data_IF_468975036473
#
_entry.id   IF_468975036473
#
_cell.length_a   1.000
_cell.length_b   1.000
_cell.length_c   1.000
_cell.angle_alpha   90.00
_cell.angle_beta   90.00
_cell.angle_gamma   90.00
#
_symmetry.space_group_name_H-M   'P 1'
#
loop_
_entity.id
_entity.type
_entity.pdbx_description
1 polymer ?
#
# COMPACT_ATOMS: atom_id res chain seq x y z
N UNK A 1 -30.25 16.13 4.19
CA UNK A 1 -28.62 15.48 3.39
C UNK A 1 -27.79 14.58 4.47
N UNK A 2 -27.87 13.57 4.76
CA UNK A 2 -26.84 13.10 6.05
C UNK A 2 -25.72 13.67 5.57
N UNK A 3 -24.95 14.08 6.57
CA UNK A 3 -23.63 14.60 6.11
C UNK A 3 -22.40 12.91 6.23
N UNK A 4 -21.52 13.31 5.36
CA UNK A 4 -20.71 12.28 5.12
C UNK A 4 -20.19 11.91 6.67
N UNK A 5 -19.97 10.45 6.94
CA UNK A 5 -19.00 9.77 8.20
C UNK A 5 -17.82 10.26 7.80
N UNK A 6 -16.97 10.86 7.57
CA UNK A 6 -15.62 11.38 7.60
C UNK A 6 -14.61 10.69 8.55
N UNK A 7 -13.52 10.08 8.91
CA UNK A 7 -12.74 9.36 9.58
C UNK A 7 -11.18 9.53 8.99
N UNK A 8 -10.26 9.89 9.84
CA UNK A 8 -9.11 10.56 9.52
C UNK A 8 -8.43 9.66 10.58
N UNK A 9 -7.17 8.90 10.02
CA UNK A 9 -6.87 7.59 10.27
C UNK A 9 -5.45 8.18 10.59
N UNK A 10 -4.77 8.22 11.49
CA UNK A 10 -3.12 8.52 11.89
C UNK A 10 -2.18 7.82 12.64
N UNK A 11 -1.05 7.46 12.73
CA UNK A 11 -0.37 6.63 13.72
C UNK A 11 0.97 6.05 13.02
N UNK A 12 2.06 5.66 13.63
CA UNK A 12 3.17 5.13 13.23
C UNK A 12 3.26 4.71 11.88
N UNK A 13 3.86 3.92 11.04
CA UNK A 13 4.79 3.57 10.00
C UNK A 13 4.74 1.77 10.50
N UNK A 14 3.59 0.83 9.97
CA UNK A 14 3.32 -0.21 10.54
C UNK A 14 2.07 -0.48 11.31
N UNK A 15 1.70 0.26 12.16
CA UNK A 15 1.03 0.28 13.19
C UNK A 15 -0.57 -0.54 12.53
N UNK A 16 -0.81 -0.57 11.21
CA UNK A 16 -1.88 -1.32 10.84
C UNK A 16 -3.33 -0.14 10.00
N UNK A 17 -3.09 0.63 9.90
CA UNK A 17 -3.59 1.95 9.37
C UNK A 17 -4.79 1.34 8.18
N UNK A 18 -4.02 1.14 7.16
CA UNK A 18 -4.45 0.81 5.88
C UNK A 18 -5.39 -0.52 6.48
N UNK A 19 -4.63 -1.70 6.99
CA UNK A 19 -5.23 -2.77 7.54
C UNK A 19 -6.62 -2.42 8.66
N UNK A 20 -6.54 -1.64 9.28
CA UNK A 20 -8.34 -1.09 9.57
C UNK A 20 -9.04 -0.84 9.10
N UNK A 21 -8.53 0.38 8.21
CA UNK A 21 -9.39 1.02 7.21
C UNK A 21 -9.72 -0.02 6.05
N UNK A 22 -9.67 -1.01 5.90
CA UNK A 22 -9.68 -2.08 5.38
C UNK A 22 -10.76 -2.99 5.88
N UNK A 23 -10.39 -3.65 7.35
CA UNK A 23 -11.77 -4.11 7.93
C UNK A 23 -13.18 -3.23 8.31
N UNK A 24 -12.91 -1.48 8.35
CA UNK A 24 -13.83 -0.79 8.30
C UNK A 24 -14.91 -0.67 7.13
N UNK A 25 -14.27 -1.11 6.01
CA UNK A 25 -14.76 -1.12 4.65
C UNK A 25 -15.15 -2.14 4.67
N UNK A 26 -14.84 -3.25 4.71
CA UNK A 26 -15.74 -4.56 4.53
C UNK A 26 -16.68 -4.86 5.49
N UNK A 27 -16.47 -4.34 6.86
CA UNK A 27 -17.76 -4.56 7.46
C UNK A 27 -19.28 -3.47 6.90
N UNK A 28 -18.77 -2.07 6.51
CA UNK A 28 -20.05 -1.23 5.80
C UNK A 28 -20.47 -2.15 4.38
N UNK A 29 -21.55 -2.01 5.10
CA UNK A 29 -22.93 -2.39 3.95
C UNK A 29 -22.82 -1.86 2.88
N UNK A 30 -22.68 -1.90 1.24
CA UNK A 30 -22.59 -1.77 0.08
C UNK A 30 -22.79 0.10 -0.02
N UNK A 31 -22.14 0.95 -0.45
CA UNK A 31 -22.31 2.19 -0.69
C UNK A 31 -21.39 2.76 -1.15
N UNK A 32 -21.52 3.99 -1.18
CA UNK A 32 -20.67 5.26 -2.11
C UNK A 32 -19.11 5.30 -1.06
N UNK A 33 -17.96 4.68 -0.68
CA UNK A 33 -17.18 4.55 -0.03
C UNK A 33 -16.11 5.02 -0.61
N UNK A 34 -15.31 6.49 0.24
CA UNK A 34 -13.99 6.95 -0.17
C UNK A 34 -13.30 6.92 0.36
N UNK A 35 -11.87 6.46 0.14
CA UNK A 35 -10.45 6.69 0.34
C UNK A 35 -9.49 7.52 -0.17
N UNK A 36 -8.94 7.94 0.62
CA UNK A 36 -7.69 9.07 0.55
C UNK A 36 -6.44 8.89 0.86
N UNK A 37 -5.41 9.23 0.64
CA UNK A 37 -4.07 9.05 1.42
C UNK A 37 -2.88 9.63 0.96
N UNK A 38 -3.15 11.40 1.35
CA UNK A 38 -2.21 12.21 0.90
C UNK A 38 -1.00 12.10 1.05
N UNK A 39 -0.09 12.89 0.38
CA UNK A 39 1.65 12.82 0.20
C UNK A 39 2.04 11.24 0.01
N UNK A 40 1.59 10.58 -0.93
CA UNK A 40 2.21 9.62 -1.25
C UNK A 40 2.59 9.76 -2.48
N UNK A 41 2.85 10.67 -3.35
CA UNK A 41 3.26 11.01 -4.69
C UNK A 41 2.62 10.53 -5.73
N UNK A 42 3.99 9.85 -6.44
CA UNK A 42 3.56 8.59 -7.60
C UNK A 42 3.86 7.19 -6.88
N UNK A 43 3.47 7.12 -5.66
CA UNK A 43 3.83 5.62 -5.08
C UNK A 43 2.15 5.70 -4.22
N UNK A 44 1.28 5.30 -5.04
CA UNK A 44 -0.09 4.93 -4.10
C UNK A 44 -0.37 3.51 -4.24
N UNK A 45 0.83 3.02 -2.79
CA UNK A 45 0.46 1.55 -2.63
C UNK A 45 -0.60 1.06 -1.83
N UNK A 46 -1.04 1.62 -1.18
CA UNK A 46 -2.32 1.46 -0.25
C UNK A 46 -3.03 1.31 -0.61
N UNK A 47 -3.23 2.44 -1.58
CA UNK A 47 -4.69 2.90 -2.34
C UNK A 47 -4.80 1.92 -3.55
N UNK A 48 -3.59 1.33 -4.19
CA UNK A 48 -3.67 0.87 -5.15
C UNK A 48 -4.21 -0.99 -4.56
N UNK A 49 -3.76 -1.57 -3.32
CA UNK A 49 -4.36 -2.35 -2.41
C UNK A 49 -5.34 -2.22 -2.24
N UNK A 50 -6.17 -1.64 -1.97
CA UNK A 50 -7.43 -1.29 -1.49
C UNK A 50 -8.40 -1.20 -2.81
N UNK A 51 -8.14 -0.77 -3.63
CA UNK A 51 -8.77 -0.37 -5.11
C UNK A 51 -8.84 -1.64 -5.48
N UNK A 52 -7.49 -2.84 -5.11
CA UNK A 52 -7.76 -4.15 -5.91
C UNK A 52 -8.59 -5.12 -5.18
N UNK A 53 -8.20 -4.76 -3.83
CA UNK A 53 -9.33 -5.93 -2.26
C UNK A 53 -10.92 -5.33 -2.85
N UNK A 54 -10.92 -3.73 -3.36
CA UNK A 54 -12.24 -3.27 -2.77
C UNK A 54 -12.65 -2.93 -3.99
N UNK A 55 -13.13 -3.25 -5.59
CA UNK A 55 -13.56 -2.70 -6.79
C UNK A 55 -14.87 -1.88 -6.88
N UNK A 56 -15.85 -1.79 -5.23
CA UNK A 56 -16.76 -1.27 -5.34
C UNK A 56 -16.05 0.58 -4.29
N UNK A 57 -15.15 0.51 -4.00
CA UNK A 57 -14.44 2.20 -3.30
C UNK A 57 -13.73 3.01 -4.23
N UNK A 58 -14.12 4.05 -4.10
CA UNK A 58 -13.56 5.22 -4.97
C UNK A 58 -12.19 5.46 -4.06
N UNK A 59 -11.40 5.54 -4.67
CA UNK A 59 -9.35 5.79 -4.84
C UNK A 59 -9.03 7.11 -5.10
N UNK A 60 -8.52 8.16 -4.45
CA UNK A 60 -7.76 9.52 -4.56
C UNK A 60 -6.37 8.93 -4.19
N UNK A 61 -6.17 9.94 -4.74
CA UNK A 61 -4.12 10.59 -5.34
C UNK A 61 -4.22 11.98 -5.12
N UNK A 62 -2.59 12.51 -4.34
CA UNK A 62 -2.15 13.53 -4.43
C UNK A 62 -2.76 14.13 -5.99
N UNK A 63 -3.42 15.67 -6.43
CA UNK A 63 -3.86 16.24 -7.00
C UNK A 63 -5.24 16.10 -7.25
N UNK A 64 -5.65 15.02 -6.71
CA UNK A 64 -7.11 14.47 -7.15
C UNK A 64 -8.21 15.32 -5.62
N UNK A 65 -7.44 16.79 -5.19
CA UNK A 65 -8.37 16.98 -3.96
C UNK A 65 -9.57 17.55 -4.11
N UNK A 66 -9.85 18.40 -5.08
CA UNK A 66 -10.98 18.84 -5.85
C UNK A 66 -11.61 17.56 -6.21
N UNK A 67 -11.88 16.75 -6.92
CA UNK A 67 -12.76 15.39 -7.21
C UNK A 67 -13.19 14.91 -6.20
N UNK A 68 -12.05 14.89 -5.26
CA UNK A 68 -11.91 14.32 -3.59
C UNK A 68 -12.97 15.11 -2.99
N UNK A 69 -13.03 15.94 -2.61
CA UNK A 69 -14.05 16.60 -2.32
C UNK A 69 -15.49 17.23 -2.57
N UNK A 70 -15.10 16.90 -4.16
CA UNK A 70 -16.77 16.72 -4.61
C UNK A 70 -17.55 15.45 -4.43
N UNK A 71 -16.75 14.42 -4.82
CA UNK A 71 -17.23 13.25 -4.72
C UNK A 71 -18.26 12.95 -2.90
N UNK A 72 -17.54 14.00 -2.13
CA UNK A 72 -17.52 13.63 -0.34
C UNK A 72 -19.00 13.65 -0.27
N UNK A 73 -19.78 14.88 -0.96
CA UNK A 73 -21.46 15.25 -0.46
C UNK A 73 -21.75 14.03 -0.79
N UNK A 74 -21.25 12.82 -1.87
CA UNK A 74 -22.13 11.83 -1.97
C UNK A 74 -21.80 10.87 -1.22
N UNK A 75 -20.90 10.62 -0.71
CA UNK A 75 -20.64 9.74 -0.11
C UNK A 75 -20.99 9.21 1.07
N UNK A 76 -21.38 7.60 1.28
CA UNK A 76 -21.61 7.47 2.82
C UNK A 76 -20.45 6.71 3.97
N UNK A 77 -19.19 7.27 3.47
CA UNK A 77 -17.95 6.73 4.58
C UNK A 77 -16.86 7.56 3.49
N UNK A 78 -16.26 8.23 4.09
CA UNK A 78 -14.61 8.91 3.52
C UNK A 78 -13.69 8.53 4.83
N UNK A 79 -12.57 7.67 4.26
CA UNK A 79 -11.31 7.60 5.15
C UNK A 79 -10.49 8.14 4.59
N UNK A 80 -9.45 8.73 5.03
CA UNK A 80 -8.39 9.77 5.43
C UNK A 80 -7.13 9.10 5.69
N UNK A 81 -6.46 8.37 4.93
CA UNK A 81 -5.21 7.96 5.45
C UNK A 81 -3.41 8.65 5.86
N UNK A 82 -3.82 9.46 7.00
CA UNK A 82 -2.13 10.34 7.45
C UNK A 82 -1.55 9.04 7.49
N UNK A 83 -0.42 9.49 6.31
CA UNK A 83 1.22 8.62 5.97
C UNK A 83 2.09 9.69 7.61
N UNK A 84 3.06 8.63 8.02
CA UNK A 84 3.90 8.68 9.35
C UNK A 84 4.64 9.81 9.23
N UNK A 85 4.73 10.39 8.18
CA UNK A 85 5.54 11.74 7.60
C UNK A 85 5.09 12.68 7.23
N UNK A 86 3.50 12.79 7.92
CA UNK A 86 2.73 13.71 7.69
C UNK A 86 2.48 14.64 8.52
N UNK A 87 2.60 15.69 9.07
CA UNK A 87 1.85 16.29 10.35
C UNK A 87 0.44 16.03 10.41
N UNK A 88 0.31 16.23 11.63
CA UNK A 88 -1.21 16.04 11.96
C UNK A 88 -2.90 16.72 11.37
N UNK A 89 -1.94 18.01 11.64
CA UNK A 89 -2.58 19.18 10.49
C UNK A 89 -2.86 19.42 9.26
N UNK A 90 -1.97 18.53 8.66
CA UNK A 90 -2.33 18.51 7.42
C UNK A 90 -3.39 18.01 7.19
N UNK A 91 -4.60 17.72 7.23
CA UNK A 91 -5.66 17.31 6.85
C UNK A 91 -7.00 18.61 6.83
N UNK A 92 -6.52 19.53 7.79
CA UNK A 92 -6.91 20.78 7.80
C UNK A 92 -6.70 21.34 6.36
N UNK A 93 -6.19 20.97 5.83
CA UNK A 93 -5.92 22.02 4.75
C UNK A 93 -6.14 21.33 3.31
N UNK A 94 -7.27 20.28 3.79
CA UNK A 94 -8.13 18.97 2.94
C UNK A 94 -9.06 19.58 3.06
N UNK A 95 -9.73 19.06 4.39
CA UNK A 95 -10.96 19.63 5.13
C UNK A 95 -11.67 20.64 5.06
N UNK A 96 -10.88 21.98 5.85
CA UNK A 96 -10.95 23.09 6.15
C UNK A 96 -11.99 23.33 7.11
N UNK A 97 -13.13 23.63 7.05
CA UNK A 97 -14.31 23.38 8.66
C UNK A 97 -14.91 22.52 8.38
N UNK A 98 -15.09 21.36 7.65
CA UNK A 98 -16.02 20.25 7.18
C UNK A 98 -15.48 19.44 8.87
N UNK A 99 -16.17 18.71 9.83
CA UNK A 99 -16.44 17.47 10.87
C UNK A 99 -15.79 16.14 10.51
N UNK A 100 -14.95 15.79 11.37
CA UNK A 100 -14.57 14.48 11.00
C UNK A 100 -14.09 13.79 12.29
N UNK A 101 -14.30 12.44 12.46
CA UNK A 101 -13.61 11.81 13.67
C UNK A 101 -12.23 11.52 13.50
N UNK A 102 -11.34 11.98 14.40
CA UNK A 102 -9.97 11.50 14.72
C UNK A 102 -9.82 10.18 15.52
N UNK A 103 -9.00 9.04 14.32
CA UNK A 103 -8.57 7.99 14.82
C UNK A 103 -7.33 7.92 14.63
N UNK A 104 -6.45 7.22 15.98
CA UNK A 104 -5.21 6.83 15.91
C UNK A 104 -5.31 5.53 16.05
N UNK A 105 -4.69 4.45 15.37
CA UNK A 105 -3.83 3.51 15.54
C UNK A 105 -2.64 3.23 16.04
N UNK A 106 -2.20 3.13 17.13
CA UNK A 106 -1.27 2.84 17.97
C UNK A 106 -0.88 1.41 18.69
N UNK A 107 0.51 1.69 18.42
CA UNK A 107 1.42 0.26 18.90
C UNK A 107 0.93 -0.18 20.30
N UNK A 108 0.47 -1.60 21.11
CA UNK A 108 0.36 -2.10 21.93
C UNK A 108 1.27 -1.53 23.15
N UNK A 109 2.46 -1.42 22.26
CA UNK A 109 4.05 -0.82 23.28
C UNK A 109 4.49 0.39 23.43
N UNK A 110 3.76 1.32 22.60
CA UNK A 110 3.51 2.82 22.20
C UNK A 110 3.55 3.47 23.54
N UNK A 111 4.45 4.20 23.78
CA UNK A 111 4.01 5.04 25.14
C UNK A 111 3.18 6.48 24.69
N UNK A 112 3.14 7.47 25.54
CA UNK A 112 2.39 8.20 25.33
C UNK A 112 2.73 9.19 23.77
N UNK A 113 2.46 9.43 22.91
CA UNK A 113 3.01 9.77 21.76
C UNK A 113 1.44 10.96 21.53
N UNK A 114 2.16 11.93 20.07
CA UNK A 114 1.13 12.96 19.70
C UNK A 114 -0.48 12.46 19.14
N UNK A 115 0.11 11.23 18.52
CA UNK A 115 -1.22 10.52 18.35
C UNK A 115 -2.39 10.14 19.11
N UNK A 116 -1.96 9.73 20.08
CA UNK A 116 -2.60 9.73 21.02
C UNK A 116 -3.57 11.22 22.33
N UNK A 117 -2.60 12.12 21.80
CA UNK A 117 -3.43 13.29 22.24
C UNK A 117 -4.39 14.06 20.75
N UNK A 118 -3.63 13.92 20.09
CA UNK A 118 -4.96 14.08 18.73
C UNK A 118 -5.69 13.69 18.55
N UNK A 119 -5.93 12.33 19.04
CA UNK A 119 -7.33 11.46 18.62
C UNK A 119 -8.14 11.27 19.28
N UNK A 120 -9.79 11.05 19.05
CA UNK A 120 -10.88 11.18 19.76
C UNK A 120 -10.86 9.81 20.05
N UNK A 121 -10.46 8.82 18.95
CA UNK A 121 -10.66 7.39 19.37
C UNK A 121 -8.91 6.62 19.24
N UNK A 122 -9.18 5.40 20.07
CA UNK A 122 -8.03 5.09 20.06
C UNK A 122 -8.04 3.56 19.49
N UNK A 123 -7.25 3.17 18.49
CA UNK A 123 -7.51 1.57 18.21
C UNK A 123 -6.23 1.13 18.14
N UNK A 124 -5.99 -0.42 19.07
CA UNK A 124 -5.07 -1.32 19.09
C UNK A 124 -4.55 -1.76 17.97
N UNK A 125 -3.37 -1.59 17.18
CA UNK A 125 -2.82 -1.69 15.96
C UNK A 125 -1.57 -2.75 16.26
N UNK A 126 -0.55 -2.87 15.35
CA UNK A 126 0.32 -3.88 15.24
C UNK A 126 1.22 -3.69 16.66
N UNK A 127 1.83 -5.06 16.87
CA UNK A 127 3.17 -4.82 17.74
C UNK A 127 4.36 -4.42 16.67
N UNK A 128 4.85 -3.19 16.81
CA UNK A 128 6.09 -2.69 15.98
C UNK A 128 7.04 -2.38 16.85
N UNK A 129 8.27 -2.54 16.30
CA UNK A 129 8.73 -1.69 17.56
C UNK A 129 9.42 -0.27 17.58
N UNK A 130 9.07 0.20 18.29
CA UNK A 130 8.91 1.99 18.14
C UNK A 130 10.34 2.68 18.75
N UNK A 131 11.56 1.87 18.76
CA UNK A 131 12.72 2.46 19.46
C UNK A 131 13.29 2.98 18.01
N UNK A 132 12.64 2.37 16.91
CA UNK A 132 13.68 2.76 15.58
C UNK A 132 12.75 3.45 15.27
N UNK A 133 14.04 5.03 14.92
CA UNK A 133 13.63 5.80 14.24
C UNK A 133 14.47 6.05 13.18
N UNK A 134 12.91 6.11 11.63
CA UNK A 134 13.65 6.01 10.56
C UNK A 134 14.26 6.91 9.72
N UNK A 135 15.57 7.15 9.14
CA UNK A 135 16.12 8.34 8.80
C UNK A 135 15.62 8.43 7.58
N UNK A 136 15.03 7.13 6.74
CA UNK A 136 15.56 7.25 5.16
C UNK A 136 13.87 6.19 4.84
N UNK A 137 13.06 6.83 3.72
CA UNK A 137 12.05 6.62 3.21
C UNK A 137 12.74 6.63 1.60
N UNK A 138 12.40 4.86 0.98
CA UNK A 138 13.28 4.63 -0.22
C UNK A 138 11.41 4.64 -1.12
N UNK A 139 11.52 5.22 -1.97
CA UNK A 139 10.25 4.76 -3.32
C UNK A 139 11.15 4.59 -4.77
N UNK A 140 10.67 3.26 -5.27
CA UNK A 140 10.93 2.97 -6.99
C UNK A 140 9.52 2.87 -7.45
N UNK A 141 8.68 3.60 -8.63
CA UNK A 141 8.02 3.11 -9.28
C UNK A 141 8.73 1.68 -10.18
N UNK A 142 7.89 1.08 -10.38
CA UNK A 142 8.23 -0.30 -11.12
C UNK A 142 7.30 -0.29 -12.43
N UNK A 143 6.68 0.14 -12.70
CA UNK A 143 5.49 0.42 -13.34
C UNK A 143 6.36 0.15 -15.03
N UNK A 144 5.58 -0.98 -15.88
CA UNK A 144 5.86 -1.68 -17.16
C UNK A 144 6.97 -2.67 -16.89
N UNK A 145 7.64 -2.57 -15.26
CA UNK A 145 8.32 -4.12 -15.41
C UNK A 145 7.85 -5.31 -15.21
N UNK A 146 8.28 -6.12 -15.39
CA UNK A 146 7.44 -7.43 -14.84
C UNK A 146 8.60 -8.52 -14.58
N UNK A 147 8.71 -9.18 -12.91
CA UNK A 147 9.39 -9.23 -11.93
C UNK A 147 9.93 -10.72 -12.03
N UNK A 148 10.88 -11.63 -12.62
CA UNK A 148 10.95 -13.45 -12.09
C UNK A 148 10.51 -13.58 -10.45
N UNK A 149 9.48 -14.22 -10.19
CA UNK A 149 9.21 -14.36 -9.09
C UNK A 149 9.95 -15.02 -7.84
N UNK A 150 11.09 -16.19 -8.30
CA UNK A 150 11.74 -16.10 -7.67
C UNK A 150 12.92 -15.29 -7.17
N UNK A 151 13.53 -14.23 -8.17
CA UNK A 151 14.24 -13.47 -7.80
C UNK A 151 13.66 -12.47 -6.68
N UNK A 152 12.76 -12.11 -7.11
CA UNK A 152 11.67 -11.22 -6.59
C UNK A 152 11.93 -12.02 -4.63
N UNK A 153 11.29 -13.18 -4.59
CA UNK A 153 11.57 -13.86 -3.59
C UNK A 153 13.05 -13.87 -2.62
N UNK A 154 13.64 -14.14 -3.55
CA UNK A 154 15.30 -14.00 -2.82
C UNK A 154 15.42 -12.04 -1.87
N UNK A 155 15.51 -11.41 -3.21
CA UNK A 155 15.40 -9.83 -2.79
C UNK A 155 14.57 -9.46 -2.10
N UNK A 156 13.55 -10.05 -1.51
CA UNK A 156 12.66 -9.66 -0.71
C UNK A 156 12.80 -10.40 1.00
N UNK A 157 13.29 -11.24 0.74
CA UNK A 157 14.36 -12.23 2.05
C UNK A 157 15.54 -11.22 2.50
N UNK A 158 16.18 -11.16 1.09
CA UNK A 158 17.42 -10.16 1.62
C UNK A 158 17.72 -8.55 2.26
N UNK A 159 16.18 -8.19 1.76
CA UNK A 159 15.88 -6.68 2.15
C UNK A 159 14.81 -7.19 3.79
N UNK A 160 14.72 -7.74 3.74
CA UNK A 160 14.25 -8.01 5.27
C UNK A 160 15.19 -8.62 6.03
N UNK A 161 15.95 -9.69 5.73
CA UNK A 161 16.91 -9.71 6.63
C UNK A 161 18.14 -8.51 7.36
N UNK A 162 18.04 -7.22 6.06
CA UNK A 162 18.76 -6.18 6.45
C UNK A 162 19.87 -6.32 5.54
N UNK A 163 20.07 -7.13 4.68
CA UNK A 163 21.08 -7.18 3.71
C UNK A 163 21.51 -5.43 3.30
N UNK A 164 20.29 -4.90 2.94
CA UNK A 164 20.91 -3.48 2.30
C UNK A 164 20.25 -2.60 3.62
N UNK A 165 20.37 -2.48 5.01
CA UNK A 165 20.57 -1.73 5.79
C UNK A 165 19.03 -1.94 6.82
N UNK A 166 18.74 -1.78 7.96
CA UNK A 166 17.71 -2.04 8.75
C UNK A 166 16.54 -1.83 7.97
N UNK A 167 15.55 -2.20 7.64
CA UNK A 167 13.87 -2.56 7.21
C UNK A 167 13.46 -2.15 8.20
N UNK A 168 12.55 -1.51 8.94
CA UNK A 168 11.25 -0.98 9.66
C UNK A 168 10.15 -1.72 8.55
N UNK A 169 9.92 -1.31 7.54
CA UNK A 169 8.28 -1.39 6.83
C UNK A 169 8.81 -1.51 5.18
N UNK A 170 8.59 -2.49 4.69
CA UNK A 170 9.03 -2.38 3.06
C UNK A 170 7.22 -3.06 2.54
N UNK A 171 6.69 -2.28 1.80
CA UNK A 171 5.73 -2.42 1.10
C UNK A 171 6.10 -2.40 -0.32
N UNK A 172 5.33 -3.70 -1.16
CA UNK A 172 5.77 -3.54 -2.82
C UNK A 172 4.05 -4.56 -3.78
N UNK A 173 4.07 -3.67 -5.01
CA UNK A 173 3.13 -4.39 -5.42
C UNK A 173 3.63 -4.65 -6.62
N UNK A 174 3.82 -5.75 -7.71
CA UNK A 174 4.69 -6.42 -8.37
C UNK A 174 4.34 -7.16 -9.49
N UNK A 175 4.39 -6.73 -10.58
CA UNK A 175 3.58 -7.80 -11.72
C UNK A 175 4.73 -9.35 -11.74
N UNK A 176 4.50 -10.01 -12.63
CA UNK A 176 5.40 -11.09 -12.53
C UNK A 176 4.89 -11.93 -13.76
N UNK A 177 5.75 -12.82 -14.21
CA UNK A 177 5.76 -13.32 -15.66
C UNK A 177 4.43 -13.84 -15.88
N UNK A 178 3.88 -14.74 -15.00
CA UNK A 178 2.32 -15.08 -15.36
C UNK A 178 0.99 -14.63 -15.55
N UNK A 179 1.37 -12.95 -15.47
CA UNK A 179 0.17 -11.76 -15.89
C UNK A 179 -0.48 -11.46 -14.20
N UNK A 180 -0.10 -12.54 -13.28
CA UNK A 180 -0.49 -11.94 -11.57
C UNK A 180 0.12 -10.57 -11.36
N UNK A 181 -0.75 -9.75 -10.53
CA UNK A 181 -0.06 -9.06 -9.51
C UNK A 181 0.00 -9.60 -8.21
N UNK A 182 0.91 -9.41 -7.35
CA UNK A 182 1.37 -9.38 -6.38
C UNK A 182 1.73 -8.67 -5.23
N UNK A 183 1.67 -9.00 -3.92
CA UNK A 183 1.69 -7.76 -2.73
C UNK A 183 2.40 -7.88 -1.88
N UNK A 184 3.74 -7.60 -1.53
CA UNK A 184 4.18 -7.96 -0.31
C UNK A 184 4.11 -6.93 0.87
N UNK A 185 4.18 -7.04 2.25
CA UNK A 185 4.11 -6.58 3.13
C UNK A 185 4.92 -7.05 4.29
N UNK A 186 6.05 -6.25 4.63
CA UNK A 186 6.72 -6.58 5.89
C UNK A 186 6.74 -5.70 6.95
N UNK A 187 7.07 -5.89 8.11
CA UNK A 187 6.53 -5.03 9.46
C UNK A 187 8.26 -5.23 10.24
N UNK A 188 8.84 -4.51 10.74
CA UNK A 188 10.17 -5.47 11.44
C UNK A 188 9.22 -5.60 13.35
N UNK A 189 9.26 -7.23 13.52
CA UNK A 189 8.53 -7.33 14.84
C UNK A 189 6.98 -8.21 14.81
N UNK A 190 6.94 -8.11 13.78
CA UNK A 190 5.34 -8.65 13.02
C UNK A 190 5.59 -9.75 12.18
N UNK A 191 5.53 -11.07 12.47
CA UNK A 191 5.23 -12.18 11.46
C UNK A 191 4.54 -11.81 10.00
N UNK A 192 5.39 -11.73 9.46
CA UNK A 192 5.59 -11.47 8.09
C UNK A 192 4.60 -12.96 7.21
N UNK A 193 3.43 -12.77 5.82
CA UNK A 193 3.16 -13.75 5.13
C UNK A 193 3.87 -13.51 3.79
N UNK A 194 4.02 -14.57 2.92
CA UNK A 194 4.27 -14.61 1.69
C UNK A 194 3.61 -13.56 0.84
N UNK A 195 4.17 -13.14 0.00
CA UNK A 195 3.55 -12.59 -1.50
C UNK A 195 2.04 -12.84 -1.65
N UNK A 196 0.86 -11.82 -1.10
CA UNK A 196 -0.36 -11.86 -1.57
C UNK A 196 -0.64 -11.56 -3.35
N UNK A 197 -1.02 -12.66 -3.96
CA UNK A 197 -2.41 -12.56 -4.83
C UNK A 197 -2.96 -11.28 -4.95
N UNK A 198 -2.83 -10.06 -6.11
CA UNK A 198 -4.32 -9.36 -6.11
C UNK A 198 -5.25 -9.66 -7.38
N UNK A 199 -6.56 -9.87 -6.42
CA UNK A 199 -7.89 -10.39 -7.43
C UNK A 199 -7.67 -9.31 -8.56
N UNK A 200 -6.98 -9.25 -9.41
CA UNK A 200 -6.94 -8.46 -11.04
C UNK A 200 -6.84 -9.68 -11.83
N UNK A 201 -7.51 -9.45 -13.18
CA UNK A 201 -7.51 -9.99 -14.04
C UNK A 201 -5.82 -9.89 -14.77
N UNK A 202 -4.94 -11.31 -15.03
CA UNK A 202 -4.09 -11.22 -15.13
C UNK A 202 -3.98 -10.69 -17.01
N UNK A 203 -2.62 -10.05 -16.84
CA UNK A 203 -2.09 -9.19 -17.92
C UNK A 203 -0.70 -10.23 -18.86
N UNK A 204 -1.24 -10.86 -20.03
CA UNK A 204 -0.56 -11.97 -20.42
C UNK A 204 -0.44 -11.14 -21.94
N UNK A 205 -0.43 -9.53 -21.94
CA UNK A 205 -0.03 -8.66 -23.10
C UNK A 205 1.18 -8.04 -23.12
N UNK A 206 2.33 -8.48 -22.61
CA UNK A 206 3.61 -8.02 -23.01
C UNK A 206 3.74 -6.95 -21.16
N UNK A 207 4.22 -5.57 -21.38
CA UNK A 207 4.43 -5.10 -19.97
C UNK A 207 3.04 -4.41 -19.71
N UNK A 208 2.54 -4.66 -18.09
CA UNK A 208 1.75 -3.58 -17.89
C UNK A 208 1.66 -2.54 -17.89
N UNK A 209 0.29 -1.75 -17.95
CA UNK A 209 0.26 -0.55 -18.00
C UNK A 209 -0.36 0.04 -16.36
N UNK A 210 -0.65 -0.91 -15.39
CA UNK A 210 -1.17 -0.59 -14.18
C UNK A 210 0.56 -0.28 -13.31
N UNK A 211 -0.29 0.17 -11.93
CA UNK A 211 0.51 0.76 -11.12
C UNK A 211 1.58 -0.50 -10.92
N UNK A 212 2.82 -0.25 -10.83
CA UNK A 212 3.84 -1.26 -9.30
C UNK A 212 4.66 -0.56 -8.89
N UNK A 213 5.22 -1.19 -7.73
CA UNK A 213 5.84 -0.20 -7.12
C UNK A 213 6.13 -0.72 -5.71
N UNK A 214 7.45 -0.73 -4.70
CA UNK A 214 8.13 -0.55 -3.67
C UNK A 214 8.45 0.99 -2.87
N UNK A 215 8.01 0.58 -1.52
CA UNK A 215 8.33 1.41 -0.64
C UNK A 215 9.27 0.58 0.75
N UNK A 216 10.53 1.43 0.77
CA UNK A 216 10.78 0.62 1.95
C UNK A 216 11.15 2.06 2.84
N UNK A 217 10.72 1.96 4.19
CA UNK A 217 11.24 2.87 5.33
C UNK A 217 12.34 1.47 6.54
N UNK A 218 13.68 2.61 6.77
CA UNK A 218 14.45 2.30 7.80
C UNK A 218 15.47 2.74 8.05
N UNK A 219 16.96 2.49 8.46
CA UNK A 219 18.18 3.13 8.93
C UNK A 219 18.85 2.47 7.91
N UNK A 220 19.85 3.50 7.42
CA UNK A 220 21.28 3.08 6.64
C UNK A 220 20.89 2.35 5.53
N UNK A 221 19.67 2.45 4.75
CA UNK A 221 19.76 1.73 3.65
C UNK A 221 20.59 2.16 2.52
N UNK A 222 21.29 0.77 1.91
CA UNK A 222 21.82 1.20 0.64
C UNK A 222 20.84 1.26 -0.91
N UNK A 223 20.07 2.59 -0.60
CA UNK A 223 19.36 2.51 -2.04
C UNK A 223 19.67 2.37 -3.79
N UNK A 224 21.23 2.30 -3.69
CA UNK A 224 22.24 1.81 -4.79
C UNK A 224 21.98 0.36 -4.90
N UNK A 225 22.43 -0.01 -4.07
CA UNK A 225 22.09 -1.78 -4.49
C UNK A 225 21.14 -2.17 -4.41
N UNK A 226 20.12 -1.48 -3.59
CA UNK A 226 18.69 -2.60 -3.58
C UNK A 226 17.94 -2.20 -5.17
N UNK A 227 18.18 -0.42 -5.17
CA UNK A 227 17.97 -0.55 -6.85
C UNK A 227 18.69 -1.42 -7.74
N UNK A 228 19.36 -1.67 -7.75
CA UNK A 228 20.45 -2.59 -8.89
C UNK A 228 20.10 -4.07 -8.39
N UNK A 229 19.83 -4.86 -7.72
CA UNK A 229 19.09 -5.98 -7.43
C UNK A 229 17.80 -6.25 -7.74
N UNK A 230 16.72 -5.16 -7.25
CA UNK A 230 15.63 -4.91 -7.85
C UNK A 230 15.64 -4.72 -9.20
N UNK A 231 16.54 -4.09 -10.24
CA UNK A 231 16.34 -4.38 -11.89
C UNK A 231 16.99 -5.47 -12.02
N UNK A 232 17.85 -6.26 -11.44
CA UNK A 232 18.19 -7.92 -11.81
C UNK A 232 17.19 -8.78 -12.15
N UNK A 233 16.43 -8.26 -10.51
CA UNK A 233 15.12 -9.63 -10.79
C UNK A 233 14.26 -9.04 -11.85
N UNK A 234 14.14 -8.10 -13.05
CA UNK A 234 13.00 -7.48 -14.17
C UNK A 234 13.42 -8.55 -15.16
N UNK A 235 12.53 -8.94 -16.16
CA UNK A 235 12.60 -9.58 -17.04
C UNK A 235 12.50 -9.11 -18.32
N UNK A 236 13.72 -9.88 -19.49
CA UNK A 236 13.48 -8.51 -20.62
C UNK A 236 12.05 -9.17 -21.89
N UNK A 237 11.89 -8.43 -22.75
CA UNK A 237 10.58 -8.57 -23.48
C UNK A 237 10.53 -9.23 -24.08
N UNK A 238 11.59 -10.75 -24.19
CA UNK A 238 11.51 -11.79 -24.81
C UNK A 238 11.17 -12.82 -23.91
N UNK A 239 11.47 -12.86 -22.53
CA UNK A 239 11.23 -13.96 -21.37
C UNK A 239 9.91 -13.48 -21.32
N UNK A 240 9.38 -12.62 -21.02
CA UNK A 240 7.80 -11.87 -21.22
C UNK A 240 7.24 -12.82 -22.07
N UNK A 241 7.52 -12.54 -23.18
CA UNK A 241 6.61 -13.18 -24.20
C UNK A 241 6.54 -14.48 -24.15
N UNK A 242 7.33 -15.67 -24.17
CA UNK A 242 7.61 -17.15 -23.96
C UNK A 242 6.59 -17.44 -22.66
N UNK A 243 7.04 -16.41 -21.43
CA UNK A 243 6.09 -16.83 -20.08
C UNK A 243 4.99 -16.80 -20.32
N UNK A 244 3.83 -15.71 -20.72
CA UNK A 244 2.54 -15.08 -21.12
C UNK A 244 2.06 -16.11 -22.35
N UNK A 245 3.34 -16.65 -23.39
CA UNK A 245 2.47 -17.56 -24.31
C UNK A 245 2.60 -18.79 -24.03
N UNK A 246 2.67 -19.41 -22.34
CA UNK A 246 2.88 -20.37 -22.01
C UNK A 246 1.44 -20.86 -21.41
N UNK A 247 1.57 -19.27 -20.62
CA UNK A 247 0.64 -19.17 -19.77
C UNK A 247 -1.04 -19.55 -20.49
N UNK A 248 -1.14 -18.55 -21.59
CA UNK A 248 -2.27 -18.41 -22.31
C UNK A 248 -2.67 -20.07 -22.55
N UNK A 249 -1.38 -20.84 -22.96
CA UNK A 249 -1.83 -22.07 -23.74
C UNK A 249 -2.39 -22.72 -22.35
N UNK A 250 -1.94 -22.99 -21.38
CA UNK A 250 -2.19 -23.65 -19.93
C UNK A 250 -3.92 -23.17 -19.89
N UNK A 251 -4.09 -22.12 -19.45
CA UNK A 251 -5.40 -21.18 -19.36
C UNK A 251 -6.20 -21.64 -20.48
N UNK A 252 -6.18 -22.31 -22.00
CA UNK A 252 -7.11 -22.49 -23.00
C UNK A 252 -6.86 -24.30 -22.69
N UNK A 253 -6.06 -24.89 -22.79
CA UNK A 253 -6.09 -26.24 -22.02
C UNK A 253 -7.29 -26.74 -20.92
N UNK A 254 -6.79 -26.10 -19.53
CA UNK A 254 -7.69 -25.94 -18.84
C UNK A 254 -8.81 -25.51 -18.66
N UNK A 255 -9.41 -24.79 -19.34
CA UNK A 255 -11.29 -24.48 -20.60
C UNK A 255 -11.67 -25.60 -20.74
N UNK A 256 -11.06 -26.52 -21.42
CA UNK A 256 -11.70 -27.30 -22.40
C UNK A 256 -12.17 -28.58 -21.42
N UNK A 257 -12.14 -28.40 -20.21
CA UNK A 257 -12.47 -29.75 -19.21
C UNK A 257 -14.09 -29.17 -18.86
#
# INVERSE_FOLDING_TARGET
>A
MTIPIITVVAGLAGCGKTTWISQQISHANAGNILYFSPGTGNLPIDQARLAADFPHIQVFKDGQEIEFIQQMILANAVFIELGAYLELDAVEQILDDLPYQKVAVISPQEKISEYQIWAQDIVRGAMINTNINPTKLWRVPTQGQVIDEESLREFWYELTQGAYGQVIRAKGIFDVADGRQIYGDFVAGVPSVDFLELDLPRHLEGRPQRFSGIEVLGEDLDEVVMRQTLVDCCLLDAAIGQYQQQVKQILLEGSVE
#
